data_IF_693313464930
#
_entry.id   IF_693313464930
#
_cell.length_a   1.000
_cell.length_b   1.000
_cell.length_c   1.000
_cell.angle_alpha   90.00
_cell.angle_beta   90.00
_cell.angle_gamma   90.00
#
_symmetry.space_group_name_H-M   'P 1'
#
loop_
_entity.id
_entity.type
_entity.pdbx_description
1 polymer ?
#
# COMPACT_ATOMS: atom_id res chain seq x y z
N UNK A 1 -8.98 25.45 38.75
CA UNK A 1 -8.93 24.75 37.70
C UNK A 1 -7.93 25.19 36.46
N UNK A 2 -7.12 23.74 36.18
CA UNK A 2 -6.13 24.24 35.67
C UNK A 2 -6.24 23.98 34.29
N UNK A 3 -6.08 25.23 33.13
CA UNK A 3 -6.93 25.62 32.19
C UNK A 3 -5.80 25.22 31.09
N UNK A 4 -6.42 24.87 29.99
CA UNK A 4 -6.11 24.23 28.75
C UNK A 4 -4.63 24.98 28.78
N UNK A 5 -3.74 24.57 28.02
CA UNK A 5 -2.25 24.98 27.59
C UNK A 5 -2.20 24.49 26.05
N UNK A 6 -1.95 25.05 25.11
CA UNK A 6 -1.56 24.88 24.10
C UNK A 6 -0.49 24.39 23.81
N UNK A 7 1.03 24.49 24.76
CA UNK A 7 2.34 24.40 25.50
C UNK A 7 2.00 22.78 25.94
N UNK A 8 1.74 22.12 26.30
CA UNK A 8 1.12 21.06 27.16
C UNK A 8 0.81 20.19 26.32
N UNK A 9 -0.32 20.48 25.06
CA UNK A 9 -0.96 19.59 24.54
C UNK A 9 0.11 19.33 23.28
N UNK A 10 0.89 20.20 23.35
CA UNK A 10 2.09 19.81 22.07
C UNK A 10 3.17 18.75 22.88
N UNK A 11 3.14 19.25 24.26
CA UNK A 11 4.48 18.30 24.75
C UNK A 11 3.94 16.81 24.90
N UNK A 12 2.49 16.71 24.77
CA UNK A 12 2.02 15.37 24.94
C UNK A 12 1.78 14.40 23.59
N UNK A 13 1.92 15.63 22.55
CA UNK A 13 1.97 15.45 21.42
C UNK A 13 3.31 14.62 20.86
N UNK A 14 4.15 15.61 21.01
CA UNK A 14 5.57 15.15 20.44
C UNK A 14 6.48 14.14 21.25
N UNK A 15 5.52 13.85 22.73
CA UNK A 15 6.75 12.63 23.57
C UNK A 15 5.70 11.16 23.00
N UNK A 16 4.79 11.40 22.38
CA UNK A 16 3.75 10.40 21.84
C UNK A 16 4.41 9.85 20.57
N UNK A 17 4.56 10.82 19.78
CA UNK A 17 5.62 10.58 18.47
C UNK A 17 6.79 10.10 18.59
N UNK A 18 7.49 11.03 19.41
CA UNK A 18 9.03 10.21 19.93
C UNK A 18 9.21 9.06 20.88
N UNK A 19 8.24 8.38 21.00
CA UNK A 19 8.16 7.01 21.65
C UNK A 19 7.89 6.50 20.98
N UNK A 20 6.81 6.65 20.36
CA UNK A 20 6.24 5.95 19.16
C UNK A 20 7.45 5.53 17.78
N UNK A 21 8.23 6.46 17.69
CA UNK A 21 9.44 6.50 16.72
C UNK A 21 10.56 5.64 17.76
N UNK A 22 10.83 5.26 19.17
CA UNK A 22 11.88 4.39 19.38
C UNK A 22 11.55 3.41 19.88
N UNK A 23 10.07 2.92 20.24
CA UNK A 23 9.41 1.88 20.58
C UNK A 23 8.41 0.97 19.81
N UNK A 24 8.00 1.57 18.65
CA UNK A 24 7.21 1.06 17.43
C UNK A 24 5.90 0.68 18.26
N UNK A 25 5.71 1.06 19.46
CA UNK A 25 4.68 1.17 20.10
C UNK A 25 3.80 2.40 20.76
N UNK A 26 2.82 2.63 20.91
CA UNK A 26 1.61 3.42 21.32
C UNK A 26 2.78 3.63 22.95
N UNK A 27 2.37 4.89 23.68
CA UNK A 27 2.73 4.89 25.12
C UNK A 27 1.84 4.58 25.92
N UNK A 28 1.99 4.56 27.30
CA UNK A 28 0.53 4.19 28.02
C UNK A 28 0.80 5.91 28.85
N UNK A 29 -0.54 6.02 29.38
CA UNK A 29 -0.71 7.64 30.16
C UNK A 29 0.06 7.51 31.41
N UNK A 30 0.62 6.60 32.05
CA UNK A 30 2.04 6.77 32.71
C UNK A 30 3.37 7.04 32.02
N UNK A 31 3.48 6.43 31.01
CA UNK A 31 4.82 7.16 30.19
C UNK A 31 5.12 8.19 29.69
N UNK A 32 3.63 8.77 29.28
CA UNK A 32 3.46 10.20 28.73
C UNK A 32 3.47 10.89 29.99
N UNK A 33 3.18 10.56 31.18
CA UNK A 33 2.79 11.34 32.33
C UNK A 33 4.39 11.52 33.26
N UNK A 34 5.24 10.49 33.11
CA UNK A 34 6.47 10.25 33.04
C UNK A 34 7.89 11.40 32.47
N UNK A 35 7.25 11.01 31.19
CA UNK A 35 7.89 11.73 30.13
C UNK A 35 7.96 13.20 30.01
N UNK A 36 6.63 13.85 30.11
CA UNK A 36 6.55 15.00 30.19
C UNK A 36 5.85 15.85 31.51
N UNK A 37 6.60 15.18 32.24
CA UNK A 37 6.21 15.67 33.88
C UNK A 37 5.24 15.75 33.95
N UNK A 38 3.91 16.07 33.84
CA UNK A 38 2.53 16.02 33.52
C UNK A 38 1.78 15.34 34.20
N UNK A 39 1.07 15.38 35.56
CA UNK A 39 0.11 14.53 36.30
C UNK A 39 -0.98 13.66 34.97
N UNK A 40 -0.97 12.44 35.25
CA UNK A 40 -1.94 11.49 34.92
C UNK A 40 -3.33 12.01 34.50
N UNK A 41 -3.96 12.69 35.84
CA UNK A 41 -5.32 12.80 35.37
C UNK A 41 -5.18 14.30 34.35
N UNK A 42 -3.98 15.11 34.43
CA UNK A 42 -3.92 15.75 33.59
C UNK A 42 -3.98 15.22 31.85
N UNK A 43 -2.79 14.41 31.88
CA UNK A 43 -2.67 13.95 30.70
C UNK A 43 -4.19 13.26 30.09
N UNK A 44 -4.70 12.41 30.98
CA UNK A 44 -6.02 11.87 30.66
C UNK A 44 -6.82 12.86 29.94
N UNK A 45 -7.03 14.16 30.85
CA UNK A 45 -8.09 14.95 30.60
C UNK A 45 -7.68 15.51 29.05
N UNK A 46 -5.90 16.02 28.87
CA UNK A 46 -5.58 16.41 27.19
C UNK A 46 -6.16 15.48 26.21
N UNK A 47 -5.35 14.14 26.68
CA UNK A 47 -5.93 13.50 25.18
C UNK A 47 -7.26 13.15 25.05
N UNK A 48 -8.23 13.07 26.23
CA UNK A 48 -9.69 13.48 25.79
C UNK A 48 -9.96 14.73 24.75
N UNK A 49 -9.68 15.59 25.30
CA UNK A 49 -9.70 17.09 24.49
C UNK A 49 -9.45 17.29 22.97
N UNK A 50 -8.24 16.62 23.28
CA UNK A 50 -7.70 16.12 21.80
C UNK A 50 -8.15 15.39 20.97
N UNK A 51 -8.50 14.22 21.29
CA UNK A 51 -9.32 13.27 20.91
C UNK A 51 -10.63 14.30 20.19
N UNK A 52 -11.44 14.76 21.45
CA UNK A 52 -12.78 15.33 20.47
C UNK A 52 -12.44 16.75 19.32
N UNK A 53 -11.06 16.78 19.28
CA UNK A 53 -10.71 17.86 18.34
C UNK A 53 -10.47 17.26 17.78
N UNK A 54 -10.08 15.73 17.36
CA UNK A 54 -9.61 15.09 16.11
C UNK A 54 -8.26 14.69 15.69
N UNK A 55 -7.44 15.64 16.77
CA UNK A 55 -5.93 15.27 16.89
C UNK A 55 -5.21 14.50 17.07
N UNK A 56 -6.15 13.49 17.53
CA UNK A 56 -5.23 11.80 18.16
C UNK A 56 -6.50 11.30 18.21
N UNK A 57 -6.00 9.78 18.03
CA UNK A 57 -6.98 8.67 18.21
C UNK A 57 -6.91 8.27 20.07
N UNK A 58 -7.54 8.07 21.06
CA UNK A 58 -7.53 7.64 21.78
C UNK A 58 -8.80 6.45 22.59
N UNK A 59 -8.89 5.62 22.27
CA UNK A 59 -9.41 4.56 23.05
C UNK A 59 -9.53 4.52 24.71
N UNK A 60 -9.02 5.06 25.66
CA UNK A 60 -8.74 4.80 26.92
C UNK A 60 -8.53 3.74 27.51
N UNK A 61 -7.51 3.00 26.63
CA UNK A 61 -6.41 1.91 27.07
C UNK A 61 -5.27 1.79 26.83
N UNK A 62 -5.04 1.35 25.39
CA UNK A 62 -3.62 1.31 25.19
C UNK A 62 -3.33 1.24 23.68
N UNK A 63 -4.48 2.61 23.36
CA UNK A 63 -4.52 2.83 21.81
C UNK A 63 -4.71 4.25 21.90
N UNK A 64 -3.24 5.01 21.83
CA UNK A 64 -2.95 6.62 21.59
C UNK A 64 -2.34 6.76 20.41
N UNK A 65 -3.14 7.17 19.40
CA UNK A 65 -2.42 7.29 18.35
C UNK A 65 -2.43 9.04 17.87
N UNK A 66 -1.82 9.11 17.28
CA UNK A 66 -1.07 10.77 16.32
C UNK A 66 -1.46 10.66 14.81
N UNK A 67 -1.31 11.73 14.19
CA UNK A 67 -1.70 11.36 12.77
C UNK A 67 -0.43 10.66 12.36
N UNK A 68 0.92 10.86 13.29
CA UNK A 68 2.27 10.64 12.76
C UNK A 68 1.99 8.44 12.33
N UNK A 69 1.64 8.64 14.05
CA UNK A 69 1.86 6.89 13.86
C UNK A 69 0.31 5.87 13.45
N UNK A 70 -0.52 6.94 13.15
CA UNK A 70 -1.54 6.13 12.35
C UNK A 70 -0.79 6.08 11.03
N UNK A 71 -0.38 6.67 10.48
CA UNK A 71 0.22 6.71 8.81
C UNK A 71 1.45 5.41 8.71
N UNK A 72 2.19 5.48 10.26
CA UNK A 72 2.80 4.44 10.16
C UNK A 72 1.94 2.96 10.36
N UNK A 73 0.69 2.67 10.43
CA UNK A 73 0.25 1.50 10.61
C UNK A 73 -1.10 1.07 10.07
N UNK A 74 -1.63 2.29 9.13
CA UNK A 74 -2.38 2.23 7.99
C UNK A 74 -1.88 1.14 6.94
N UNK A 75 -2.65 0.22 7.07
CA UNK A 75 -1.93 -1.11 5.82
C UNK A 75 -3.40 -0.85 4.63
N UNK A 76 -2.97 -1.04 3.31
CA UNK A 76 -3.45 -1.30 2.87
C UNK A 76 -3.72 -3.17 2.41
N UNK A 77 -4.71 -3.83 2.00
CA UNK A 77 -4.93 -5.09 1.94
C UNK A 77 -4.15 -5.41 0.05
N UNK A 78 -3.44 -6.19 0.20
CA UNK A 78 -2.67 -6.43 -1.31
C UNK A 78 -3.22 -7.95 -1.09
N UNK A 79 -3.84 -8.56 -2.16
CA UNK A 79 -3.86 -10.53 -2.36
C UNK A 79 -2.85 -10.56 -3.13
N UNK A 80 -2.07 -11.32 -2.33
CA UNK A 80 -1.12 -12.03 -3.32
C UNK A 80 -1.61 -13.72 -4.48
N UNK A 81 -1.32 -13.35 -5.39
CA UNK A 81 -1.54 -14.68 -6.60
C UNK A 81 -0.36 -15.26 -6.31
N UNK A 82 -0.32 -16.60 -6.38
CA UNK A 82 0.82 -17.88 -6.88
C UNK A 82 1.06 -17.51 -8.11
N UNK A 83 1.82 -17.87 -8.77
CA UNK A 83 2.24 -17.10 -10.52
C UNK A 83 2.02 -18.58 -10.94
N UNK A 84 1.13 -19.20 -10.36
CA UNK A 84 0.66 -20.38 -11.84
C UNK A 84 -0.89 -20.46 -12.14
N UNK A 85 -0.88 -19.46 -12.04
CA UNK A 85 -2.61 -18.78 -12.74
C UNK A 85 -2.55 -18.49 -14.02
N UNK A 86 -2.30 -19.39 -14.92
CA UNK A 86 -2.13 -19.36 -16.82
C UNK A 86 -3.91 -18.67 -17.10
N UNK A 87 -4.68 -18.57 -16.42
CA UNK A 87 -6.02 -18.18 -16.66
C UNK A 87 -6.26 -16.76 -16.06
N UNK A 88 -5.59 -15.88 -16.23
CA UNK A 88 -6.12 -14.69 -15.50
C UNK A 88 -6.00 -14.80 -13.97
N UNK A 89 -6.16 -13.53 -13.39
CA UNK A 89 -6.80 -13.37 -11.98
C UNK A 89 -8.26 -13.86 -11.83
N UNK A 90 -8.16 -14.98 -10.86
CA UNK A 90 -9.66 -15.24 -10.19
C UNK A 90 -10.46 -13.89 -10.04
N UNK A 91 -11.80 -14.52 -10.45
CA UNK A 91 -12.90 -13.21 -10.70
C UNK A 91 -13.09 -12.70 -9.62
N UNK A 92 -12.98 -13.77 -8.04
CA UNK A 92 -13.48 -13.76 -6.70
C UNK A 92 -11.80 -14.69 -6.61
N UNK A 93 -11.57 -13.95 -5.82
CA UNK A 93 -10.32 -15.05 -4.72
C UNK A 93 -11.36 -15.56 -3.42
N UNK A 94 -11.27 -17.09 -3.34
CA UNK A 94 -11.27 -17.86 -2.48
C UNK A 94 -10.99 -16.73 -0.99
N UNK A 95 -11.65 -16.29 -0.15
CA UNK A 95 -10.78 -15.56 0.57
C UNK A 95 -10.62 -16.48 1.74
N UNK A 96 -10.68 -17.72 1.77
CA UNK A 96 -9.77 -18.46 3.12
C UNK A 96 -8.64 -19.05 2.53
N UNK A 97 -8.54 -19.23 1.55
CA UNK A 97 -7.24 -19.37 0.80
C UNK A 97 -6.33 -18.25 0.15
N UNK A 98 -6.74 -17.13 0.65
CA UNK A 98 -6.35 -16.02 -0.32
C UNK A 98 -4.44 -15.47 1.14
N UNK A 99 -3.47 -15.55 0.39
CA UNK A 99 -2.54 -14.70 0.88
C UNK A 99 -2.61 -13.37 0.99
N UNK A 100 -2.89 -13.01 2.07
CA UNK A 100 -3.16 -11.56 2.18
C UNK A 100 -2.32 -10.80 2.97
N UNK A 101 -1.18 -9.57 2.41
CA UNK A 101 -0.75 -9.44 2.46
C UNK A 101 -0.68 -7.38 2.88
N UNK A 102 -0.71 -7.05 4.23
CA UNK A 102 -0.90 -5.96 4.76
C UNK A 102 0.44 -4.96 4.22
N UNK A 103 -0.04 -3.90 3.16
CA UNK A 103 1.21 -3.11 2.77
C UNK A 103 0.64 -1.97 3.66
N UNK A 104 1.78 -1.42 3.67
CA UNK A 104 1.75 0.51 4.43
C UNK A 104 0.77 1.03 3.33
N UNK A 105 0.06 1.96 3.82
CA UNK A 105 -0.73 2.80 2.91
C UNK A 105 0.10 4.07 2.44
N UNK A 106 1.02 4.28 3.27
CA UNK A 106 1.83 5.57 2.73
C UNK A 106 2.62 5.09 1.73
N UNK A 107 3.26 4.03 1.31
CA UNK A 107 4.24 3.77 0.05
C UNK A 107 2.73 2.97 -0.55
N UNK A 108 1.56 2.55 -1.10
CA UNK A 108 1.19 2.21 -1.89
C UNK A 108 -0.31 3.34 -2.11
N UNK A 109 -0.68 3.85 -1.36
CA UNK A 109 -1.76 4.49 -1.38
C UNK A 109 -3.06 3.72 -0.78
N UNK A 110 -4.24 4.55 -1.00
CA UNK A 110 -5.70 4.18 -0.82
C UNK A 110 -5.86 3.07 -2.63
N UNK A 111 -6.37 2.09 -2.09
CA UNK A 111 -7.19 1.52 -3.35
C UNK A 111 -6.95 -0.30 -3.01
N UNK A 112 -7.73 -0.76 -3.85
CA UNK A 112 -7.28 -2.55 -4.00
C UNK A 112 -6.26 -2.73 -4.77
N UNK A 113 -5.40 -3.07 -4.03
CA UNK A 113 -4.28 -4.30 -4.81
C UNK A 113 -4.02 -5.70 -4.65
N UNK A 114 -3.31 -6.14 -5.51
CA UNK A 114 -2.97 -7.71 -5.53
C UNK A 114 -1.19 -7.45 -6.19
N UNK A 115 -0.93 -8.77 -5.87
CA UNK A 115 0.44 -9.11 -5.92
C UNK A 115 0.67 -9.95 -6.96
N UNK A 116 1.67 -9.97 -7.39
CA UNK A 116 2.12 -11.13 -8.74
C UNK A 116 3.68 -11.34 -8.72
N UNK A 117 4.30 -12.63 -8.55
CA UNK A 117 5.65 -12.90 -8.85
C UNK A 117 5.71 -12.72 -10.45
N UNK A 118 6.55 -11.92 -10.91
CA UNK A 118 7.56 -11.55 -11.89
C UNK A 118 7.97 -12.92 -12.39
N UNK A 119 8.06 -13.58 -13.54
CA UNK A 119 8.50 -14.68 -14.54
C UNK A 119 8.79 -14.14 -15.52
N UNK A 120 10.21 -14.93 -15.99
CA UNK A 120 11.15 -14.26 -17.39
C UNK A 120 11.94 -12.85 -16.99
N UNK A 121 12.09 -12.25 -18.20
CA UNK A 121 12.87 -11.28 -18.11
C UNK A 121 12.71 -10.30 -19.00
N UNK A 122 11.40 -10.02 -19.33
CA UNK A 122 11.20 -9.29 -20.31
C UNK A 122 10.27 -8.16 -19.94
N UNK A 123 10.78 -7.53 -19.00
CA UNK A 123 10.67 -6.31 -18.34
C UNK A 123 12.01 -5.51 -17.46
N UNK A 124 13.03 -6.45 -17.76
CA UNK A 124 14.10 -6.14 -17.00
C UNK A 124 14.61 -4.71 -17.24
N UNK A 125 14.29 -4.25 -18.27
CA UNK A 125 14.73 -2.61 -18.90
C UNK A 125 14.47 -1.68 -18.02
N UNK A 126 13.14 -1.83 -16.93
CA UNK A 126 12.99 -1.08 -16.35
C UNK A 126 13.12 -1.65 -14.75
N UNK A 127 13.79 -2.68 -14.69
CA UNK A 127 14.54 -3.80 -13.89
C UNK A 127 13.30 -4.38 -13.01
N UNK A 128 12.34 -4.85 -13.53
CA UNK A 128 11.76 -6.15 -12.76
C UNK A 128 12.28 -7.42 -13.47
N UNK A 129 12.88 -8.24 -12.44
CA UNK A 129 14.03 -9.66 -12.72
C UNK A 129 12.60 -10.64 -12.16
N UNK A 130 12.96 -11.83 -12.46
CA UNK A 130 12.33 -13.35 -12.79
C UNK A 130 12.56 -13.58 -10.68
N UNK A 131 11.29 -13.83 -10.58
CA UNK A 131 11.22 -13.66 -8.91
C UNK A 131 10.63 -12.63 -8.28
N UNK A 132 10.61 -11.64 -8.92
CA UNK A 132 10.50 -10.03 -8.30
C UNK A 132 8.87 -10.11 -7.48
N UNK A 133 8.55 -9.50 -6.71
CA UNK A 133 7.60 -9.30 -6.31
C UNK A 133 6.74 -8.20 -7.06
N UNK A 134 5.78 -7.81 -7.43
CA UNK A 134 5.27 -6.82 -8.58
C UNK A 134 3.45 -6.81 -7.71
N UNK A 135 3.85 -4.82 -7.21
CA UNK A 135 2.55 -4.57 -6.31
C UNK A 135 1.92 -4.09 -7.76
N UNK A 136 0.76 -4.45 -7.57
CA UNK A 136 -0.24 -3.87 -8.78
C UNK A 136 -1.49 -2.86 -8.16
N UNK A 137 -1.75 -2.29 -9.02
CA UNK A 137 -3.53 -1.49 -8.81
C UNK A 137 -4.27 -2.28 -9.41
N UNK A 138 -5.71 -2.70 -8.91
CA UNK A 138 -6.50 -2.95 -9.57
C UNK A 138 -7.46 -1.61 -10.52
N UNK A 139 -8.12 -2.36 -11.17
CA UNK A 139 -8.14 -1.20 -12.61
C UNK A 139 -8.50 -1.60 -13.87
N UNK A 140 -9.40 -1.24 -14.53
CA UNK A 140 -9.34 -1.65 -16.06
C UNK A 140 -9.03 -1.02 -16.83
N UNK A 141 -8.76 0.19 -16.63
CA UNK A 141 -8.70 1.56 -17.56
C UNK A 141 -7.16 1.24 -17.62
N UNK A 142 -5.73 1.81 -18.89
CA UNK A 142 -4.71 2.25 -18.37
C UNK A 142 -4.79 3.18 -19.51
N UNK A 143 -3.37 4.07 -19.52
CA UNK A 143 -3.11 5.18 -20.16
C UNK A 143 -2.24 4.62 -21.22
N UNK A 144 -1.23 5.12 -22.20
CA UNK A 144 -0.41 4.93 -23.07
C UNK A 144 0.78 4.65 -22.00
N UNK A 145 1.70 3.93 -22.14
CA UNK A 145 2.50 3.91 -21.76
C UNK A 145 2.72 3.40 -20.42
N UNK A 146 1.66 2.91 -19.41
CA UNK A 146 1.64 2.31 -18.08
C UNK A 146 2.02 0.91 -18.32
N UNK A 147 2.96 0.45 -17.20
CA UNK A 147 2.77 -1.14 -17.13
C UNK A 147 2.27 -1.54 -17.09
N UNK A 148 1.17 -2.36 -17.33
CA UNK A 148 0.14 -3.02 -16.65
C UNK A 148 0.02 -4.63 -17.21
N UNK A 149 -0.70 -4.87 -16.11
CA UNK A 149 -1.42 -6.59 -16.16
C UNK A 149 -2.13 -6.76 -16.88
N UNK A 150 -1.86 -7.73 -18.12
CA UNK A 150 -2.89 -7.65 -18.44
C UNK A 150 -3.62 -9.36 -18.77
N UNK A 151 -5.14 -9.56 -19.48
CA UNK A 151 -5.06 -11.31 -19.61
C UNK A 151 -5.33 -11.09 -21.22
N UNK A 152 -4.68 -11.82 -21.84
CA UNK A 152 -4.74 -11.56 -23.01
C UNK A 152 -5.50 -12.89 -23.67
N UNK A 153 -6.37 -12.73 -24.47
CA UNK A 153 -6.81 -14.20 -25.50
C UNK A 153 -8.31 -14.97 -24.06
N UNK A 154 -8.33 -13.90 -22.78
CA UNK A 154 -8.51 -14.69 -21.66
C UNK A 154 -7.76 -16.23 -21.18
N UNK A 155 -6.55 -16.07 -21.32
CA UNK A 155 -5.82 -17.68 -21.39
C UNK A 155 -4.41 -17.11 -20.73
N UNK A 156 -4.01 -15.62 -20.91
CA UNK A 156 -2.39 -15.39 -20.78
C UNK A 156 -2.15 -14.19 -19.85
N UNK A 157 -1.75 -14.07 -18.87
CA UNK A 157 -1.12 -13.16 -17.77
C UNK A 157 -0.22 -12.62 -18.22
N UNK A 158 -0.15 -11.24 -18.39
CA UNK A 158 1.37 -10.42 -19.38
C UNK A 158 1.08 -9.42 -18.30
N UNK A 159 2.96 -8.96 -18.33
CA UNK A 159 2.88 -7.59 -17.58
C UNK A 159 4.00 -7.27 -18.94
N UNK A 160 3.45 -5.93 -19.40
CA UNK A 160 3.99 -5.47 -20.19
C UNK A 160 4.10 -3.69 -20.21
N UNK A 161 3.89 -2.71 -20.93
CA UNK A 161 4.26 -1.53 -21.29
C UNK A 161 3.04 -1.52 -22.40
N UNK A 162 1.98 -1.02 -22.24
CA UNK A 162 0.47 -0.79 -23.02
C UNK A 162 0.47 0.77 -23.49
N UNK A 163 -0.43 0.15 -25.21
CA UNK A 163 -0.40 1.11 -26.02
C UNK A 163 -1.50 0.96 -26.77
N UNK A 164 -2.31 1.62 -26.59
CA UNK A 164 -3.75 1.46 -27.28
C UNK A 164 -3.53 1.88 -28.94
N UNK A 165 -3.90 1.26 -29.86
CA UNK A 165 -3.83 1.87 -31.24
C UNK A 165 -5.50 1.65 -32.06
N UNK A 166 -5.78 3.03 -31.86
CA UNK A 166 -7.34 3.80 -32.68
C UNK A 166 -7.70 2.80 -33.96
N UNK A 167 -6.42 3.22 -34.74
CA UNK A 167 -6.39 2.49 -36.11
C UNK A 167 -7.21 0.86 -35.94
N UNK A 168 -6.14 0.15 -35.22
CA UNK A 168 -6.08 -1.17 -35.37
C UNK A 168 -7.51 -1.71 -34.53
N UNK A 169 -7.69 -1.07 -33.51
CA UNK A 169 -8.43 -0.99 -32.42
C UNK A 169 -8.38 -2.83 -31.46
N UNK A 170 -7.12 -1.85 -31.44
CA UNK A 170 -5.85 -3.22 -30.83
C UNK A 170 -5.10 -2.68 -29.72
N UNK A 171 -4.01 -3.25 -29.04
CA UNK A 171 -3.19 -2.96 -28.12
C UNK A 171 -1.91 -3.35 -28.59
N UNK A 172 -1.04 -2.55 -28.40
CA UNK A 172 0.59 -2.51 -28.62
C UNK A 172 0.80 -3.12 -27.05
N UNK A 173 1.29 -4.52 -26.87
CA UNK A 173 2.12 -5.08 -25.47
C UNK A 173 3.80 -5.06 -26.25
N UNK A 174 4.25 -3.85 -25.52
CA UNK A 174 5.73 -3.55 -25.29
C UNK A 174 6.65 -4.18 -24.40
N UNK A 175 7.54 -5.20 -24.60
CA UNK A 175 8.37 -5.81 -23.60
C UNK A 175 9.89 -4.45 -23.28
N UNK A 176 10.07 -4.24 -22.06
CA UNK A 176 11.27 -3.62 -22.15
C UNK A 176 12.30 -4.71 -21.74
N UNK A 177 12.62 -5.13 -22.60
CA UNK A 177 13.92 -6.11 -23.07
C UNK A 177 13.73 -6.14 -24.67
N UNK A 178 14.64 -6.12 -25.52
CA UNK A 178 15.52 -5.42 -26.85
C UNK A 178 15.51 -7.17 -27.46
N UNK A 179 15.13 -8.33 -26.55
CA UNK A 179 15.46 -9.42 -27.25
C UNK A 179 13.93 -10.10 -27.32
N UNK A 180 12.98 -9.19 -27.05
CA UNK A 180 11.35 -9.61 -27.20
C UNK A 180 10.48 -8.75 -27.91
N UNK A 181 10.32 -9.05 -28.68
CA UNK A 181 9.66 -8.70 -29.97
C UNK A 181 8.05 -8.06 -29.27
N UNK A 182 7.39 -7.09 -29.68
CA UNK A 182 5.98 -6.33 -29.55
C UNK A 182 5.34 -7.09 -30.41
N UNK A 183 4.05 -7.87 -29.61
CA UNK A 183 2.98 -7.91 -29.91
C UNK A 183 1.61 -7.15 -29.84
N UNK A 184 0.67 -7.11 -30.78
CA UNK A 184 -0.44 -6.36 -31.15
C UNK A 184 -1.38 -7.09 -30.63
N UNK A 185 -2.26 -7.02 -30.25
CA UNK A 185 -3.45 -7.40 -29.74
C UNK A 185 -4.49 -6.88 -29.45
N UNK A 186 -5.73 -7.73 -29.67
CA UNK A 186 -7.30 -7.22 -29.94
C UNK A 186 -7.96 -7.55 -28.62
N UNK A 187 -7.72 -8.65 -28.20
CA UNK A 187 -8.76 -9.16 -27.26
C UNK A 187 -7.57 -8.43 -25.74
N UNK A 188 -7.71 -8.12 -24.83
CA UNK A 188 -6.69 -6.94 -23.94
C UNK A 188 -8.20 -7.16 -23.26
N UNK A 189 -7.90 -7.54 -22.11
CA UNK A 189 -8.64 -7.46 -20.50
C UNK A 189 -7.03 -6.26 -19.53
N UNK A 190 -7.59 -5.82 -19.03
CA UNK A 190 -6.49 -4.63 -18.18
C UNK A 190 -7.07 -5.12 -17.09
N UNK A 191 -5.95 -5.46 -15.94
CA UNK A 191 -6.37 -6.26 -14.78
C UNK A 191 -5.56 -5.30 -14.05
N UNK A 192 -4.46 -4.40 -14.07
CA UNK A 192 -4.28 -3.39 -13.25
C UNK A 192 -3.06 -3.12 -13.60
N UNK A 193 -2.45 -1.57 -12.62
CA UNK A 193 -1.22 -1.32 -13.32
C UNK A 193 -0.28 -1.76 -11.92
N UNK A 194 1.20 -1.95 -12.86
CA UNK A 194 1.81 -2.27 -12.00
C UNK A 194 2.74 -0.96 -11.19
N UNK A 195 2.44 -0.49 -10.13
CA UNK A 195 2.82 0.58 -9.27
C UNK A 195 4.47 0.58 -8.58
N UNK A 196 4.68 -0.55 -7.98
CA UNK A 196 5.92 -1.20 -6.91
C UNK A 196 6.38 -1.98 -7.66
N UNK A 197 7.62 -2.36 -7.21
CA UNK A 197 8.74 -3.64 -7.25
C UNK A 197 9.40 -3.90 -5.87
N UNK A 198 9.22 -5.64 -5.46
CA UNK A 198 9.95 -5.46 -4.26
C UNK A 198 10.88 -6.83 -4.75
N UNK A 199 12.60 -6.44 -4.68
CA UNK A 199 13.43 -7.15 -4.89
C UNK A 199 13.86 -8.34 -3.93
N UNK A 200 14.40 -9.10 -3.86
CA UNK A 200 15.17 -10.18 -2.88
C UNK A 200 16.59 -9.51 -3.62
N UNK A 201 17.34 -9.60 -2.79
CA UNK A 201 18.79 -9.31 -2.35
C UNK A 201 19.65 -10.35 -2.59
#
# INVERSE_FOLDING_TARGET
>A
MNKWSPERAEAIRQFIDEYFMENRKSPTVRDIAAGTGISKTSVQRYLTDMKEHGEIEYNGRRSIGTKLSRNMFETTPAIRYDSTVSCGLPSEPNVEEADIIPLPTALVGDGKFFILTAKGDSMTGIGVDDGDLVIVREQNTCRDGDYAVVLVNGNETLLKTITYLPNEKAYLLHAENPDYDDRIERNVQIQGIATQVIKKL
#
